data_IF_846273823785
#
_entry.id   IF_846273823785
#
_cell.length_a   1.000
_cell.length_b   1.000
_cell.length_c   1.000
_cell.angle_alpha   90.00
_cell.angle_beta   90.00
_cell.angle_gamma   90.00
#
_symmetry.space_group_name_H-M   'P 1'
#
loop_
_entity.id
_entity.type
_entity.pdbx_description
1 polymer ?
#
# COMPACT_ATOMS: atom_id res chain seq x y z
N UNK A 1 12.39 3.68 3.02
CA UNK A 1 11.55 2.51 1.71
C UNK A 1 11.99 1.56 1.85
N UNK A 2 12.86 0.75 3.13
CA UNK A 2 13.58 -0.68 3.09
C UNK A 2 12.41 -1.05 3.45
N UNK A 3 11.58 -1.12 4.42
CA UNK A 3 10.68 -1.88 4.87
C UNK A 3 9.38 -2.42 3.89
N UNK A 4 8.64 -1.29 3.04
CA UNK A 4 8.01 -1.51 2.53
C UNK A 4 8.41 -2.09 0.70
N UNK A 5 9.69 -1.68 0.30
CA UNK A 5 10.44 -2.75 -0.34
C UNK A 5 10.12 -4.03 -0.35
N UNK A 6 10.94 -4.84 1.08
CA UNK A 6 11.35 -5.87 1.70
C UNK A 6 9.77 -6.48 1.63
N UNK A 7 8.54 -6.11 1.99
CA UNK A 7 6.87 -6.57 2.01
C UNK A 7 7.13 -7.07 0.79
N UNK A 8 7.43 -6.00 -0.54
CA UNK A 8 6.48 -6.05 -1.66
C UNK A 8 7.64 -7.01 -2.10
N UNK A 9 8.73 -7.24 -1.99
CA UNK A 9 9.88 -8.64 -2.69
C UNK A 9 9.40 -9.82 -2.18
N UNK A 10 8.88 -10.34 -0.69
CA UNK A 10 8.39 -11.10 -0.16
C UNK A 10 7.58 -11.95 -0.73
N UNK A 11 6.38 -11.22 -0.99
CA UNK A 11 5.35 -11.18 -1.18
C UNK A 11 5.06 -11.04 -2.94
N UNK A 12 5.66 -11.16 -3.84
CA UNK A 12 5.44 -10.45 -4.98
C UNK A 12 4.47 -9.48 -5.28
N UNK A 13 4.70 -8.72 -5.01
CA UNK A 13 3.93 -7.77 -5.11
C UNK A 13 4.88 -6.44 -6.07
N UNK A 14 4.02 -6.98 -7.16
CA UNK A 14 4.40 -5.99 -8.48
C UNK A 14 3.96 -4.32 -8.39
N UNK A 15 2.80 -3.90 -7.90
CA UNK A 15 2.32 -2.49 -7.79
C UNK A 15 1.52 -2.64 -5.99
N UNK A 16 1.69 -1.60 -5.86
CA UNK A 16 1.33 -1.19 -4.29
C UNK A 16 0.58 0.22 -4.23
N UNK A 17 -0.51 0.49 -4.29
CA UNK A 17 -1.22 1.89 -4.44
C UNK A 17 -2.24 2.19 -3.05
N UNK A 18 -1.82 3.30 -2.59
CA UNK A 18 -2.48 3.89 -1.76
C UNK A 18 -4.29 4.67 -2.33
N UNK A 19 -5.01 4.52 -1.50
CA UNK A 19 -6.59 4.67 -2.38
C UNK A 19 -7.65 5.22 -0.92
N UNK A 20 -8.53 5.77 -1.35
CA UNK A 20 -9.30 5.78 -0.04
C UNK A 20 -9.05 7.09 0.44
N UNK A 21 -9.35 7.04 1.45
CA UNK A 21 -9.34 8.27 2.65
C UNK A 21 -8.16 9.46 3.04
N UNK A 22 -6.95 7.92 2.78
CA UNK A 22 -5.59 8.52 3.03
C UNK A 22 -4.98 9.64 1.83
N UNK A 23 -5.82 9.80 0.69
CA UNK A 23 -5.32 11.24 0.28
C UNK A 23 -6.81 11.91 0.15
N UNK A 24 -7.69 11.90 0.99
CA UNK A 24 -8.11 13.53 1.30
C UNK A 24 -7.44 14.24 2.38
N UNK A 25 -7.97 15.52 2.68
CA UNK A 25 -7.36 16.24 3.45
C UNK A 25 -7.61 16.06 5.09
N UNK A 26 -9.10 15.50 5.24
CA UNK A 26 -9.62 15.32 6.61
C UNK A 26 -8.87 14.04 6.81
N UNK A 27 -7.60 13.07 6.24
CA UNK A 27 -7.03 11.99 7.14
C UNK A 27 -6.55 12.34 8.50
N UNK A 28 -6.65 11.49 9.48
CA UNK A 28 -6.38 11.53 10.67
C UNK A 28 -6.15 10.23 11.54
N UNK A 29 -5.07 10.45 12.24
CA UNK A 29 -4.41 9.59 12.96
C UNK A 29 -4.98 8.06 13.55
N UNK A 30 -6.65 8.09 13.35
CA UNK A 30 -7.60 7.27 13.64
C UNK A 30 -8.21 6.81 12.54
N UNK A 31 -7.86 6.91 10.99
CA UNK A 31 -8.35 6.34 10.11
C UNK A 31 -7.82 5.16 9.72
N UNK A 32 -8.01 3.94 8.67
CA UNK A 32 -7.28 3.16 8.34
C UNK A 32 -6.75 3.55 7.16
N UNK A 33 -5.65 2.97 6.86
CA UNK A 33 -4.78 3.08 5.13
C UNK A 33 -5.46 1.75 4.74
N UNK A 34 -6.13 2.19 3.60
CA UNK A 34 -6.26 1.15 2.28
C UNK A 34 -5.62 1.50 1.18
N UNK A 35 -5.08 0.14 0.93
CA UNK A 35 -3.97 -0.41 0.41
C UNK A 35 -4.36 -1.58 -1.41
N UNK A 36 -4.10 -1.20 -1.92
CA UNK A 36 -4.24 -1.90 -3.43
C UNK A 36 -3.00 -2.68 -3.43
N UNK A 37 -3.25 -3.96 -3.89
CA UNK A 37 -2.06 -4.37 -4.48
C UNK A 37 -1.59 -5.38 -5.57
N UNK A 38 -0.82 -5.41 -6.48
CA UNK A 38 -0.73 -5.89 -8.17
C UNK A 38 -0.20 -7.13 -7.61
N UNK A 39 -0.49 -8.48 -7.76
CA UNK A 39 0.57 -9.40 -7.38
C UNK A 39 1.09 -10.04 -8.99
N UNK A 40 2.49 -9.88 -9.40
CA UNK A 40 2.64 -10.65 -10.34
C UNK A 40 2.21 -12.39 -10.72
N UNK A 41 2.17 -12.27 -11.79
CA UNK A 41 1.55 -13.43 -12.67
C UNK A 41 3.00 -13.81 -13.08
N UNK A 42 3.43 -15.66 -13.12
CA UNK A 42 4.83 -16.40 -13.51
C UNK A 42 4.11 -16.31 -14.49
#
# INVERSE_FOLDING_TARGET
MEQIKGFCQKWQVTELALFGSVLREDFRSDSDIDILITLGCY
#
